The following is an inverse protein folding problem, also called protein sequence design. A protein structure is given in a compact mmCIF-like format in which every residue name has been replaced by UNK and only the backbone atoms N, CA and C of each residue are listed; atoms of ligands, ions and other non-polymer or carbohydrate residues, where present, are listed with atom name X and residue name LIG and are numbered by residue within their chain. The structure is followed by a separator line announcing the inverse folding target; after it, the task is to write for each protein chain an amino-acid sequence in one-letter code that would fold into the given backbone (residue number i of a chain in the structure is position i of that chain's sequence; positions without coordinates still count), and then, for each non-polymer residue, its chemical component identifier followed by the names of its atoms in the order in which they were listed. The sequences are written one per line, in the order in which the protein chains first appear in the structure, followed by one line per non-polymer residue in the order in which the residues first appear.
data_IF_560214921442
#
_entry.id   IF_560214921442
#
_cell.length_a   1.000
_cell.length_b   1.000
_cell.length_c   1.000
_cell.angle_alpha   90.00
_cell.angle_beta   90.00
_cell.angle_gamma   90.00
#
_symmetry.space_group_name_H-M   'P 1'
#
loop_
_entity.id
_entity.type
_entity.pdbx_description
1 polymer ?
#
# COMPACT_ATOMS: atom_id res chain seq x y z
N UNK A 1 -31.27 7.70 -5.01
CA UNK A 1 -31.15 8.95 -4.68
C UNK A 1 -29.40 8.92 -5.25
N UNK A 2 -28.97 9.36 -6.05
CA UNK A 2 -27.43 9.29 -6.33
C UNK A 2 -26.87 10.39 -5.16
N UNK A 3 -25.82 9.49 -4.74
CA UNK A 3 -24.79 9.42 -3.74
C UNK A 3 -23.75 10.78 -4.62
N UNK A 4 -23.70 11.54 -4.25
CA UNK A 4 -22.57 12.09 -4.62
C UNK A 4 -21.39 12.07 -3.30
N UNK A 5 -20.31 11.77 -3.84
CA UNK A 5 -18.83 11.22 -2.38
C UNK A 5 -17.88 12.32 -3.17
N UNK A 6 -17.62 13.56 -2.43
CA UNK A 6 -17.01 14.62 -2.41
C UNK A 6 -15.71 14.39 -1.31
N UNK A 7 -14.09 14.54 -1.62
CA UNK A 7 -13.32 14.83 -0.83
C UNK A 7 -12.68 16.00 -0.96
N UNK A 8 -13.00 17.01 0.33
CA UNK A 8 -13.19 18.60 0.31
C UNK A 8 -11.38 19.19 0.47
N UNK A 9 -10.72 17.88 1.16
CA UNK A 9 -9.07 18.02 1.09
C UNK A 9 -8.41 17.95 0.08
N UNK A 10 -8.95 17.03 -0.46
CA UNK A 10 -8.43 16.90 -2.26
C UNK A 10 -8.88 17.96 -2.71
N UNK A 11 -9.92 18.95 -2.68
CA UNK A 11 -10.24 19.90 -3.67
C UNK A 11 -9.80 21.28 -3.24
N UNK A 12 -9.45 21.31 -1.73
CA UNK A 12 -8.93 22.22 -1.40
C UNK A 12 -7.54 22.63 -1.24
N UNK A 13 -6.98 21.12 -1.59
CA UNK A 13 -4.98 21.61 -2.26
C UNK A 13 -4.82 21.39 -3.42
N UNK A 14 -6.02 20.95 -4.72
CA UNK A 14 -6.29 21.48 -5.73
C UNK A 14 -6.55 22.40 -6.54
N UNK A 15 -7.35 23.52 -5.11
CA UNK A 15 -7.22 25.16 -5.90
C UNK A 15 -6.26 25.30 -5.36
N UNK A 16 -5.30 25.72 -4.44
CA UNK A 16 -4.15 26.01 -4.01
C UNK A 16 -2.98 25.85 -5.04
N UNK A 17 -3.42 24.42 -5.31
CA UNK A 17 -2.02 24.38 -6.85
C UNK A 17 -2.03 24.84 -7.87
N UNK A 18 -3.87 25.04 -8.48
CA UNK A 18 -4.04 26.03 -9.47
C UNK A 18 -3.98 27.28 -9.03
N UNK A 19 -4.10 27.75 -8.31
CA UNK A 19 -3.60 29.38 -7.70
C UNK A 19 -2.14 29.45 -7.95
N UNK A 20 -1.24 28.40 -7.63
CA UNK A 20 0.11 29.00 -7.71
C UNK A 20 0.70 28.18 -8.91
N UNK A 21 -0.08 27.51 -9.92
CA UNK A 21 0.10 27.53 -11.35
C UNK A 21 -0.54 28.58 -12.11
N UNK A 22 -1.68 29.23 -11.83
CA UNK A 22 -1.77 30.78 -12.12
C UNK A 22 -0.83 31.82 -11.93
N UNK A 23 -0.47 31.54 -10.59
CA UNK A 23 0.52 32.75 -10.34
C UNK A 23 2.29 32.54 -11.09
N UNK A 24 2.46 31.40 -11.51
CA UNK A 24 3.64 31.35 -12.28
C UNK A 24 3.28 31.75 -13.73
N UNK A 25 2.03 31.34 -14.35
CA UNK A 25 1.60 31.47 -15.52
C UNK A 25 1.63 32.64 -15.94
N UNK A 26 0.87 34.08 -14.91
CA UNK A 26 1.02 35.53 -15.00
C UNK A 26 2.76 35.77 -15.15
N UNK A 27 3.02 35.73 -13.97
CA UNK A 27 4.49 36.18 -13.98
C UNK A 27 5.16 35.71 -15.40
N UNK A 28 4.81 34.57 -16.09
CA UNK A 28 5.53 33.99 -17.32
C UNK A 28 4.95 34.44 -18.06
N UNK A 29 3.86 35.24 -18.17
CA UNK A 29 3.00 36.24 -19.43
C UNK A 29 3.65 37.30 -19.43
N UNK A 30 3.53 37.97 -18.28
CA UNK A 30 3.61 39.67 -17.63
C UNK A 30 5.53 39.49 -18.48
N UNK A 31 6.86 38.94 -18.21
CA UNK A 31 7.88 38.82 -18.56
C UNK A 31 7.40 38.76 -20.49
N UNK A 32 6.88 38.07 -20.87
CA UNK A 32 7.22 37.43 -22.54
C UNK A 32 5.73 39.18 -23.28
N UNK A 33 5.49 39.37 -22.55
CA UNK A 33 4.65 40.74 -23.54
C UNK A 33 5.55 41.88 -24.06
N UNK A 34 6.37 42.52 -23.36
CA UNK A 34 7.27 43.35 -24.14
C UNK A 34 7.97 42.69 -25.23
N UNK A 35 8.75 41.58 -25.19
CA UNK A 35 9.38 41.26 -26.21
C UNK A 35 8.57 40.59 -27.26
N UNK A 36 7.05 40.29 -27.17
CA UNK A 36 6.07 40.07 -27.98
C UNK A 36 5.45 41.00 -28.92
N UNK A 37 5.49 41.97 -28.43
CA UNK A 37 4.79 43.22 -28.83
C UNK A 37 5.47 44.41 -29.24
N UNK A 38 6.87 43.97 -29.04
CA UNK A 38 7.98 45.13 -29.59
C UNK A 38 8.34 44.78 -31.05
N UNK A 39 8.32 44.18 -31.44
CA UNK A 39 9.48 43.74 -32.22
C UNK A 39 9.57 44.56 -33.45
N UNK A 40 10.67 45.15 -33.51
CA UNK A 40 11.14 45.95 -34.64
C UNK A 40 11.52 45.49 -36.29
N UNK A 41 11.49 46.03 -37.13
CA UNK A 41 12.16 45.70 -38.54
C UNK A 41 13.17 45.49 -38.30
N UNK A 42 13.69 44.04 -39.16
CA UNK A 42 14.98 43.73 -39.22
C UNK A 42 15.84 44.39 -40.27
N UNK A 43 14.98 45.29 -41.07
CA UNK A 43 15.76 46.40 -42.25
C UNK A 43 14.48 47.29 -42.56
N UNK A 44 14.99 48.25 -43.20
CA UNK A 44 14.05 49.74 -43.62
C UNK A 44 13.26 48.72 -44.70
N UNK A 45 12.86 47.91 -45.25
CA UNK A 45 12.70 47.22 -46.59
C UNK A 45 10.77 47.16 -45.64
N UNK A 46 9.84 47.25 -47.04
CA UNK A 46 8.13 47.22 -46.44
C UNK A 46 8.10 45.54 -46.46
N UNK A 47 8.57 44.54 -46.28
CA UNK A 47 8.37 43.46 -46.14
C UNK A 47 8.98 43.21 -44.69
N UNK A 48 10.30 43.32 -44.38
CA UNK A 48 10.63 43.71 -42.68
C UNK A 48 9.44 44.39 -42.02
N UNK A 49 9.28 45.59 -42.25
CA UNK A 49 8.25 46.25 -41.43
C UNK A 49 6.16 45.42 -41.78
N UNK A 50 6.24 44.77 -42.55
CA UNK A 50 5.37 44.01 -42.45
C UNK A 50 5.37 42.82 -41.62
N UNK A 51 6.42 42.30 -42.04
CA UNK A 51 6.77 40.72 -40.97
C UNK A 51 6.73 41.32 -39.42
N UNK A 52 7.19 42.40 -38.81
CA UNK A 52 7.52 42.64 -37.44
C UNK A 52 5.72 43.64 -37.04
N UNK A 53 4.86 44.20 -38.14
CA UNK A 53 3.84 44.44 -37.49
C UNK A 53 2.94 43.46 -37.66
N UNK A 54 3.17 42.29 -38.38
CA UNK A 54 1.79 41.00 -38.25
C UNK A 54 2.55 40.45 -36.96
N UNK A 55 3.88 40.06 -36.37
CA UNK A 55 3.80 39.11 -35.05
C UNK A 55 3.49 40.09 -34.21
N UNK A 56 3.91 41.70 -33.84
CA UNK A 56 3.58 42.14 -32.96
C UNK A 56 2.21 42.49 -33.20
N UNK A 57 1.30 42.52 -33.69
CA UNK A 57 -0.54 42.18 -34.26
C UNK A 57 -0.61 40.87 -33.20
N UNK A 58 -0.18 39.94 -33.56
CA UNK A 58 -0.47 38.50 -33.11
C UNK A 58 0.15 38.55 -31.28
N UNK A 59 1.35 39.31 -31.10
CA UNK A 59 1.75 39.37 -29.92
C UNK A 59 0.50 40.06 -28.92
N UNK A 60 -0.08 40.88 -29.26
CA UNK A 60 -1.38 41.69 -29.02
C UNK A 60 -2.68 41.17 -28.86
N UNK A 61 -2.88 39.85 -29.48
CA UNK A 61 -4.44 39.17 -29.95
C UNK A 61 -3.24 38.00 -28.82
N UNK A 62 -2.45 38.15 -28.80
CA UNK A 62 -1.73 36.46 -28.04
C UNK A 62 -1.96 37.02 -26.18
N UNK A 63 -1.96 38.63 -25.94
CA UNK A 63 -1.95 38.64 -24.62
C UNK A 63 -3.60 39.36 -24.42
N UNK A 64 -4.21 39.94 -25.09
CA UNK A 64 -5.39 40.23 -24.59
C UNK A 64 -6.11 38.64 -24.46
N UNK A 65 -6.06 37.41 -24.70
CA UNK A 65 -6.55 35.96 -25.42
C UNK A 65 -6.13 35.46 -23.75
N UNK A 66 -4.63 35.76 -23.54
CA UNK A 66 -4.69 35.34 -21.81
C UNK A 66 -4.84 35.83 -20.77
N UNK A 67 -5.37 36.74 -21.32
CA UNK A 67 -5.91 37.54 -20.16
C UNK A 67 -7.54 37.63 -20.10
N UNK A 68 -8.03 36.84 -20.76
CA UNK A 68 -9.33 36.37 -20.74
C UNK A 68 -9.49 34.97 -19.72
N UNK A 69 -8.08 33.87 -20.21
CA UNK A 69 -7.79 32.35 -19.46
C UNK A 69 -7.63 33.17 -18.24
N UNK A 70 -6.63 33.85 -17.97
CA UNK A 70 -6.31 33.98 -16.51
C UNK A 70 -7.31 34.98 -15.60
N UNK A 71 -8.89 35.37 -16.23
CA UNK A 71 -9.99 35.81 -15.64
C UNK A 71 -10.79 34.17 -15.17
N UNK A 72 -10.74 33.37 -16.50
CA UNK A 72 -11.47 32.40 -16.29
C UNK A 72 -11.02 31.27 -15.24
N UNK A 73 -9.43 30.92 -15.22
CA UNK A 73 -9.05 30.49 -14.56
C UNK A 73 -8.86 31.25 -12.75
N UNK A 74 -9.02 32.34 -12.49
CA UNK A 74 -9.78 32.93 -11.13
C UNK A 74 -10.72 32.97 -10.72
N UNK A 75 -11.68 32.36 -11.63
CA UNK A 75 -13.08 31.93 -11.33
C UNK A 75 -13.36 30.74 -11.19
N UNK A 76 -12.35 30.12 -11.70
CA UNK A 76 -12.66 28.38 -11.35
C UNK A 76 -11.74 28.22 -10.59
N UNK A 77 -10.78 28.75 -9.98
CA UNK A 77 -10.41 28.21 -8.04
C UNK A 77 -11.30 28.88 -7.15
N UNK A 78 -11.70 30.33 -7.84
CA UNK A 78 -12.89 30.87 -6.67
C UNK A 78 -14.32 29.76 -6.56
N UNK A 79 -14.51 29.39 -7.62
CA UNK A 79 -15.78 28.44 -7.50
C UNK A 79 -15.56 26.91 -6.54
N UNK A 80 -14.38 26.28 -7.50
CA UNK A 80 -14.05 25.25 -6.43
C UNK A 80 -13.62 25.61 -5.09
N UNK A 81 -12.95 26.77 -4.73
CA UNK A 81 -12.80 26.90 -2.63
C UNK A 81 -14.18 26.70 -2.38
N UNK A 82 -14.50 27.66 -2.99
CA UNK A 82 -16.58 28.01 -2.54
C UNK A 82 -17.52 26.40 -2.59
N UNK A 83 -17.13 25.66 -3.68
CA UNK A 83 -17.15 24.28 -3.21
C UNK A 83 -16.91 23.39 -2.10
N UNK A 84 -15.27 23.17 -2.18
CA UNK A 84 -14.88 22.73 -1.09
C UNK A 84 -15.88 23.08 0.36
N UNK A 85 -15.83 24.32 0.62
CA UNK A 85 -16.29 25.21 1.91
C UNK A 85 -17.71 24.75 2.16
N UNK A 86 -18.61 24.42 0.98
CA UNK A 86 -19.65 24.02 0.81
C UNK A 86 -20.23 22.33 0.89
N UNK A 87 -19.27 21.54 0.96
CA UNK A 87 -19.70 20.38 0.83
C UNK A 87 -18.92 20.08 2.52
N UNK A 88 -17.49 21.25 3.07
CA UNK A 88 -17.19 20.80 4.46
C UNK A 88 -18.28 21.13 5.29
N UNK A 89 -18.94 22.42 4.91
CA UNK A 89 -20.21 22.80 5.85
C UNK A 89 -21.44 22.22 5.75
N UNK A 90 -21.56 21.40 4.77
CA UNK A 90 -22.62 20.26 4.72
C UNK A 90 -22.69 19.09 5.53
N UNK A 91 -21.24 18.46 5.67
CA UNK A 91 -20.51 17.30 6.57
C UNK A 91 -20.82 17.78 7.86
N UNK A 92 -20.44 18.91 8.43
CA UNK A 92 -20.24 19.70 9.35
C UNK A 92 -21.69 19.91 9.95
N UNK A 93 -22.54 20.41 9.24
CA UNK A 93 -24.02 20.56 9.42
C UNK A 93 -24.88 19.18 9.64
N UNK A 94 -24.27 17.66 9.00
CA UNK A 94 -24.86 16.81 8.60
C UNK A 94 -24.55 16.24 9.91
N UNK A 95 -23.18 15.99 10.72
CA UNK A 95 -23.01 15.72 11.99
C UNK A 95 -22.97 16.36 13.31
N UNK A 96 -23.10 17.50 13.25
CA UNK A 96 -23.98 18.30 14.26
C UNK A 96 -25.72 17.99 14.47
N UNK A 97 -26.24 18.03 13.06
CA UNK A 97 -27.45 17.49 13.64
C UNK A 97 -27.65 16.18 13.39
N UNK A 98 -26.89 14.66 13.38
CA UNK A 98 -26.76 13.85 13.88
C UNK A 98 -26.41 13.46 15.47
N UNK A 99 -25.55 14.34 16.01
CA UNK A 99 -24.77 14.66 17.27
C UNK A 99 -26.17 15.01 18.46
N UNK A 100 -26.94 15.70 17.75
CA UNK A 100 -28.16 16.80 18.58
C UNK A 100 -29.74 15.84 18.86
N UNK A 101 -29.70 14.44 18.45
CA UNK A 101 -31.31 13.71 18.39
C UNK A 101 -31.21 13.57 19.92
N UNK A 102 -32.24 14.02 20.65
CA UNK A 102 -33.08 12.85 21.46
C UNK A 102 -32.74 11.94 22.48
N UNK A 103 -32.90 10.90 20.68
CA UNK A 103 -32.80 9.22 21.29
C UNK A 103 -31.37 9.16 21.80
N UNK A 104 -30.41 9.94 21.02
CA UNK A 104 -29.03 9.36 21.32
C UNK A 104 -28.39 9.91 23.01
N UNK A 105 -29.06 11.13 23.12
CA UNK A 105 -29.03 11.59 24.53
C UNK A 105 -29.07 10.75 25.70
N UNK A 106 -30.20 9.95 25.39
CA UNK A 106 -30.59 8.80 26.33
C UNK A 106 -29.92 7.40 26.20
N UNK A 107 -29.93 7.16 24.84
CA UNK A 107 -28.52 5.99 24.47
C UNK A 107 -27.10 6.27 25.17
N UNK A 108 -26.79 7.09 25.19
CA UNK A 108 -25.89 7.66 26.09
C UNK A 108 -25.57 7.47 27.67
N UNK A 109 -26.85 7.86 27.89
CA UNK A 109 -27.14 7.99 29.17
C UNK A 109 -26.99 6.59 29.79
N UNK A 110 -27.61 5.64 29.04
CA UNK A 110 -27.94 4.40 29.02
C UNK A 110 -26.81 3.48 29.19
N UNK A 111 -25.83 3.93 28.19
CA UNK A 111 -24.31 3.06 28.10
C UNK A 111 -23.76 3.80 29.19
N UNK A 112 -23.82 5.17 29.59
CA UNK A 112 -23.06 5.20 30.70
C UNK A 112 -23.42 4.51 32.14
N UNK A 113 -24.56 4.55 32.47
CA UNK A 113 -24.76 3.67 33.28
C UNK A 113 -24.45 2.10 33.05
N UNK A 114 -24.65 1.51 32.24
CA UNK A 114 -24.06 0.22 31.78
C UNK A 114 -22.72 0.10 31.75
N UNK A 115 -21.85 1.19 31.71
CA UNK A 115 -20.49 1.14 31.46
C UNK A 115 -20.01 1.32 32.90
N UNK A 116 -20.38 2.45 33.73
CA UNK A 116 -19.97 2.75 35.36
C UNK A 116 -19.62 1.79 35.83
N UNK A 117 -20.07 0.60 36.40
CA UNK A 117 -19.17 -0.84 37.12
C UNK A 117 -18.48 -1.38 36.36
N UNK A 118 -18.36 -1.32 35.04
CA UNK A 118 -17.15 -1.72 34.49
C UNK A 118 -15.76 -1.04 34.18
N UNK A 119 -16.26 0.60 34.03
CA UNK A 119 -15.13 1.28 34.15
C UNK A 119 -14.38 1.18 35.76
N UNK A 120 -15.14 1.43 36.32
CA UNK A 120 -15.08 1.78 37.82
C UNK A 120 -14.23 0.54 38.19
N UNK A 121 -14.23 -0.92 37.86
CA UNK A 121 -13.90 -2.16 38.12
C UNK A 121 -12.77 -2.89 37.27
N UNK A 122 -12.56 -2.50 36.07
CA UNK A 122 -11.55 -2.41 35.08
C UNK A 122 -10.73 -1.82 34.32
N UNK A 123 -11.41 -0.21 34.79
CA UNK A 123 -10.60 0.46 33.67
C UNK A 123 -11.07 0.58 32.63
N UNK A 124 -11.89 0.04 31.81
CA UNK A 124 -12.53 -0.23 30.05
C UNK A 124 -14.10 -0.29 30.33
N UNK A 125 -14.64 0.47 29.08
CA UNK A 125 -16.17 0.01 29.10
C UNK A 125 -16.36 -1.71 28.86
N UNK A 126 -17.50 -1.75 29.01
CA UNK A 126 -18.60 -3.01 28.37
C UNK A 126 -18.40 -2.64 27.22
N UNK A 127 -19.27 -1.47 26.91
CA UNK A 127 -19.92 -1.15 25.43
C UNK A 127 -19.25 -0.09 24.79
N UNK A 128 -18.54 0.08 23.94
CA UNK A 128 -17.75 1.22 23.60
C UNK A 128 -16.21 1.15 22.74
N UNK A 129 -16.47 1.97 21.93
CA UNK A 129 -15.18 1.82 20.88
C UNK A 129 -13.99 2.26 21.59
N UNK A 130 -12.57 2.05 21.35
CA UNK A 130 -11.44 2.51 21.96
C UNK A 130 -11.20 3.73 21.33
N UNK A 131 -10.97 4.99 22.61
CA UNK A 131 -10.08 6.00 21.92
C UNK A 131 -9.48 6.04 20.85
N UNK A 132 -9.19 7.20 19.81
CA UNK A 132 -7.93 6.81 19.01
C UNK A 132 -7.40 7.69 19.69
N UNK A 133 -5.59 7.61 18.98
CA UNK A 133 -4.62 8.42 20.02
C UNK A 133 -4.54 9.71 18.94
N UNK A 134 -4.13 10.52 19.38
CA UNK A 134 -3.94 12.40 18.38
C UNK A 134 -2.47 11.84 17.55
N UNK A 135 -3.21 12.43 16.72
CA UNK A 135 -2.13 12.55 15.33
C UNK A 135 -0.93 12.96 15.61
N UNK A 136 0.10 12.51 14.94
CA UNK A 136 1.24 13.04 15.84
C UNK A 136 2.04 12.57 17.39
N UNK A 137 1.32 11.82 18.04
CA UNK A 137 1.65 11.54 19.42
C UNK A 137 2.40 10.42 19.49
N UNK A 138 2.30 9.62 18.36
CA UNK A 138 2.45 7.98 18.40
C UNK A 138 2.02 7.05 19.66
N UNK A 139 1.23 7.38 20.01
CA UNK A 139 0.31 6.78 20.22
C UNK A 139 -0.48 5.89 20.74
N UNK A 140 -0.65 4.62 21.57
CA UNK A 140 -1.65 3.65 21.22
C UNK A 140 -2.81 3.89 21.41
N UNK A 141 -3.90 3.34 20.32
CA UNK A 141 -5.43 3.34 20.06
C UNK A 141 -5.53 2.79 21.60
N UNK A 142 -6.91 3.39 22.01
CA UNK A 142 -7.51 2.95 23.30
C UNK A 142 -8.39 1.61 23.19
N UNK A 143 -8.21 0.44 23.95
CA UNK A 143 -8.93 -0.92 23.60
C UNK A 143 -10.22 -1.03 23.71
N UNK A 144 -11.17 -1.02 22.31
CA UNK A 144 -12.27 -1.30 22.34
C UNK A 144 -13.20 -1.79 23.75
N UNK A 145 -14.51 -1.73 24.12
CA UNK A 145 -14.99 -2.36 25.33
C UNK A 145 -14.70 -4.28 25.30
N UNK A 146 -15.17 -4.63 26.74
CA UNK A 146 -15.25 -5.67 26.64
C UNK A 146 -16.04 -6.79 25.78
N UNK A 147 -17.01 -6.22 25.87
CA UNK A 147 -18.15 -7.29 24.92
C UNK A 147 -18.56 -6.53 24.09
N UNK A 148 -18.56 -5.06 23.88
CA UNK A 148 -18.44 -5.06 22.24
C UNK A 148 -18.21 -3.06 21.96
N UNK A 149 -17.42 -3.25 20.72
CA UNK A 149 -16.61 -2.17 20.58
C UNK A 149 -15.15 -2.36 19.55
N UNK A 150 -15.10 -1.27 18.53
CA UNK A 150 -13.77 -1.38 17.91
C UNK A 150 -12.39 -0.95 18.62
N UNK A 151 -11.67 -1.42 18.64
CA UNK A 151 -10.36 -1.21 19.13
C UNK A 151 -9.73 0.92 18.55
N UNK A 152 -9.17 1.68 18.91
CA UNK A 152 -9.06 2.83 18.51
C UNK A 152 -8.10 2.88 17.84
N UNK A 153 -8.04 3.71 16.92
CA UNK A 153 -7.08 4.23 16.08
C UNK A 153 -5.32 4.61 16.74
N UNK A 154 -4.17 4.05 16.57
CA UNK A 154 -3.05 4.83 16.89
C UNK A 154 -2.37 6.08 16.45
N UNK A 155 -2.17 6.57 17.10
CA UNK A 155 -1.42 8.15 16.58
C UNK A 155 -0.48 7.83 15.73
N UNK A 156 -0.25 8.61 14.37
CA UNK A 156 0.47 8.62 14.11
C UNK A 156 1.72 9.00 14.39
N UNK A 157 3.24 8.89 14.11
CA UNK A 157 4.38 9.26 14.77
C UNK A 157 4.23 11.25 14.60
N UNK A 158 5.18 11.94 15.73
CA UNK A 158 5.45 12.79 15.78
C UNK A 158 7.22 12.98 15.15
N UNK A 159 7.87 13.70 14.95
CA UNK A 159 9.15 13.74 14.39
C UNK A 159 9.95 13.46 14.95
N UNK A 160 10.70 12.18 14.78
CA UNK A 160 12.06 11.14 15.07
C UNK A 160 10.78 10.10 16.33
N UNK A 161 9.70 9.78 15.58
CA UNK A 161 8.74 8.39 16.65
C UNK A 161 7.92 7.67 15.73
N UNK A 162 7.82 6.52 16.13
CA UNK A 162 6.57 5.59 16.05
C UNK A 162 6.12 5.93 15.49
N UNK A 163 4.82 5.45 14.77
CA UNK A 163 3.33 5.06 14.53
C UNK A 163 3.00 4.50 16.05
N UNK A 164 2.18 5.08 16.66
CA UNK A 164 1.08 4.15 17.61
C UNK A 164 0.22 2.97 17.20
N UNK A 165 -0.08 1.29 18.17
CA UNK A 165 -0.13 0.73 17.77
C UNK A 165 -1.92 0.88 17.86
N UNK A 166 -2.81 0.17 16.98
CA UNK A 166 -4.03 0.55 16.97
C UNK A 166 -4.52 -0.88 18.45
N UNK A 167 -6.05 -0.03 18.99
CA UNK A 167 -6.12 -0.71 20.30
C UNK A 167 -6.72 -1.96 19.60
N UNK A 168 -6.76 -3.27 20.73
CA UNK A 168 -7.55 -4.37 20.57
C UNK A 168 -9.10 -4.00 20.77
N UNK A 169 -10.02 -4.87 20.16
CA UNK A 169 -11.38 -4.79 20.21
C UNK A 169 -11.71 -5.95 21.35
N UNK A 170 -12.54 -6.20 22.01
CA UNK A 170 -13.04 -7.03 23.02
C UNK A 170 -13.66 -8.31 22.21
N UNK A 171 -14.96 -8.86 22.50
CA UNK A 171 -15.36 -9.95 22.17
C UNK A 171 -15.85 -9.73 21.04
N UNK A 172 -16.58 -8.71 20.44
CA UNK A 172 -17.23 -8.56 19.62
C UNK A 172 -16.68 -6.97 18.86
N UNK A 173 -15.85 -6.83 17.54
CA UNK A 173 -15.32 -5.59 17.30
C UNK A 173 -14.20 -6.04 16.62
N UNK A 174 -13.40 -4.90 15.56
CA UNK A 174 -12.40 -4.56 14.87
C UNK A 174 -11.94 -4.27 15.39
N UNK A 175 -10.67 -4.79 15.21
CA UNK A 175 -9.29 -4.10 15.84
C UNK A 175 -8.59 -3.31 15.61
N UNK A 176 -8.38 -1.82 15.70
CA UNK A 176 -7.87 -0.39 15.14
C UNK A 176 -6.72 -0.70 14.43
N UNK A 177 -6.74 0.33 13.49
CA UNK A 177 -5.31 0.63 12.36
C UNK A 177 -4.65 0.95 13.52
N UNK A 178 -3.12 0.73 13.16
CA UNK A 178 -1.65 1.24 13.25
C UNK A 178 -1.93 2.51 12.88
N UNK A 179 -0.84 3.75 13.68
CA UNK A 179 -0.94 4.58 13.49
C UNK A 179 0.70 4.96 12.48
N UNK A 180 0.64 5.26 11.35
CA UNK A 180 2.03 6.11 10.26
C UNK A 180 3.07 6.34 11.70
N UNK A 181 4.39 6.11 10.86
CA UNK A 181 5.47 6.75 11.47
C UNK A 181 5.95 7.82 11.08
N UNK A 182 6.60 8.59 11.70
CA UNK A 182 7.02 9.98 11.04
C UNK A 182 7.68 10.30 9.83
N UNK A 183 7.52 11.13 8.82
CA UNK A 183 8.72 11.98 8.18
C UNK A 183 10.05 12.03 9.26
N UNK A 184 11.55 11.90 8.39
CA UNK A 184 12.27 12.73 9.06
C UNK A 184 13.00 11.20 9.70
N UNK A 185 13.33 10.19 9.59
CA UNK A 185 13.39 9.13 10.22
C UNK A 185 13.29 7.70 10.25
N UNK A 186 13.80 6.79 10.44
CA UNK A 186 13.58 5.43 10.22
C UNK A 186 12.52 5.22 11.42
N UNK A 187 11.71 5.60 11.30
CA UNK A 187 10.36 5.20 12.47
C UNK A 187 9.36 3.94 11.85
N UNK A 188 9.53 3.08 12.69
CA UNK A 188 8.50 2.09 12.71
C UNK A 188 6.38 2.51 12.24
N UNK A 189 5.26 2.10 11.48
CA UNK A 189 4.76 2.06 11.28
C UNK A 189 4.03 1.59 12.66
N UNK A 190 2.99 1.77 13.30
CA UNK A 190 2.38 1.10 14.57
C UNK A 190 1.31 -0.41 14.36
N UNK A 191 1.42 -1.21 14.87
CA UNK A 191 0.97 -2.23 14.37
C UNK A 191 -0.28 -2.19 14.56
N UNK A 192 -1.57 -3.08 13.75
CA UNK A 192 -2.99 -3.07 13.70
C UNK A 192 -3.34 -3.59 14.69
N UNK A 193 -4.38 -3.57 15.70
CA UNK A 193 -5.03 -3.78 16.85
C UNK A 193 -5.38 -5.56 16.74
N UNK A 194 -5.74 -6.27 17.63
CA UNK A 194 -6.87 -7.77 17.52
C UNK A 194 -7.57 -7.36 17.40
N UNK A 195 -8.88 -7.64 16.53
CA UNK A 195 -9.91 -8.25 15.97
C UNK A 195 -10.74 -8.77 17.87
N UNK A 196 -12.04 -9.00 17.28
CA UNK A 196 -12.83 -9.13 18.41
C UNK A 196 -12.48 -10.85 19.04
N UNK A 197 -12.66 -11.60 20.08
CA UNK A 197 -12.75 -12.81 19.96
C UNK A 197 -13.45 -13.68 19.62
N UNK A 198 -14.47 -13.44 19.93
CA UNK A 198 -15.93 -13.79 18.26
C UNK A 198 -15.98 -13.84 17.07
N UNK A 199 -16.38 -12.33 16.92
CA UNK A 199 -16.35 -11.61 15.63
C UNK A 199 -15.50 -10.19 15.63
N UNK A 200 -14.63 -10.08 14.61
CA UNK A 200 -13.92 -9.17 13.98
C UNK A 200 -12.65 -9.06 13.56
N UNK A 201 -12.63 -8.17 12.52
CA UNK A 201 -11.19 -8.20 11.57
C UNK A 201 -10.01 -7.68 12.81
N UNK A 202 -8.74 -7.82 12.18
CA UNK A 202 -7.66 -7.34 12.71
C UNK A 202 -7.34 -5.87 11.96
N UNK A 203 -6.70 -5.36 12.71
CA UNK A 203 -6.83 -3.68 12.48
C UNK A 203 -5.92 -3.61 11.24
N UNK A 204 -5.51 -3.03 9.88
CA UNK A 204 -4.42 -2.84 9.24
C UNK A 204 -3.26 -1.95 10.39
N UNK A 205 -1.60 -2.61 9.59
CA UNK A 205 -0.92 -1.74 9.94
C UNK A 205 -0.26 -0.31 9.35
N UNK A 206 0.10 -0.13 10.45
CA UNK A 206 0.46 1.69 9.77
C UNK A 206 1.76 1.55 9.16
N UNK A 207 1.80 2.48 7.78
CA UNK A 207 3.22 2.76 7.27
C UNK A 207 4.08 3.07 7.79
N UNK A 208 5.24 2.49 7.34
CA UNK A 208 6.70 3.10 8.01
C UNK A 208 7.19 4.81 7.73
N UNK A 209 7.88 5.63 8.54
CA UNK A 209 8.05 6.63 7.83
C UNK A 209 9.21 6.36 6.96
N UNK A 210 9.26 8.27 6.25
CA UNK A 210 10.24 8.43 5.38
C UNK A 210 11.17 8.89 5.87
N UNK A 211 12.35 8.66 5.90
CA UNK A 211 13.51 9.13 5.97
C UNK A 211 14.18 9.93 4.66
N UNK A 212 14.88 11.27 4.73
CA UNK A 212 15.50 12.06 4.18
C UNK A 212 17.30 12.15 4.01
N UNK A 213 17.65 10.74 4.78
CA UNK A 213 19.14 10.58 5.14
C UNK A 213 19.24 9.37 5.90
N UNK A 214 18.41 8.26 6.09
CA UNK A 214 18.59 7.07 6.46
C UNK A 214 17.83 6.16 6.05
N UNK A 215 17.28 5.13 6.62
CA UNK A 215 16.49 4.02 6.26
C UNK A 215 15.20 4.13 6.26
N UNK A 216 14.77 4.09 5.65
CA UNK A 216 12.61 4.42 5.59
C UNK A 216 12.54 3.31 6.52
N UNK A 217 11.58 4.05 7.20
CA UNK A 217 11.00 2.88 8.70
C UNK A 217 9.96 1.57 8.04
N UNK A 218 10.48 0.85 9.14
CA UNK A 218 9.16 -0.50 8.57
C UNK A 218 7.99 -0.34 8.96
N UNK A 219 7.07 -1.12 7.76
CA UNK A 219 5.52 -0.80 7.88
C UNK A 219 5.17 -1.55 9.24
N UNK A 220 4.28 -1.32 9.79
CA UNK A 220 3.69 -2.05 10.97
C UNK A 220 2.85 -3.48 10.60
N UNK A 221 2.77 -4.08 11.63
CA UNK A 221 2.01 -5.98 11.31
C UNK A 221 0.50 -5.68 11.24
N UNK A 222 -0.10 -5.88 10.36
CA UNK A 222 -1.56 -6.57 10.63
C UNK A 222 -1.56 -7.34 12.29
N UNK A 223 -3.37 -6.95 12.43
CA UNK A 223 -3.91 -7.02 13.07
C UNK A 223 -4.19 -8.46 13.44
N UNK A 224 -3.79 -9.68 14.51
CA UNK A 224 -4.46 -10.97 14.02
C UNK A 224 -6.40 -10.84 14.37
N UNK A 225 -7.26 -11.71 14.02
CA UNK A 225 -8.60 -11.85 14.20
C UNK A 225 -8.88 -12.43 14.83
N UNK A 226 -10.14 -12.47 15.52
CA UNK A 226 -10.25 -13.97 16.24
C UNK A 226 -11.29 -15.11 15.93
N UNK A 227 -12.49 -15.81 16.54
CA UNK A 227 -12.86 -16.31 15.82
C UNK A 227 -13.44 -16.87 14.24
N UNK A 228 -14.66 -15.58 14.05
CA UNK A 228 -14.94 -14.98 12.47
C UNK A 228 -14.24 -13.83 12.52
N UNK A 229 -13.35 -13.63 11.49
CA UNK A 229 -12.73 -12.51 11.07
C UNK A 229 -11.66 -12.80 10.38
N UNK A 230 -11.32 -11.89 9.29
CA UNK A 230 -9.84 -11.44 8.16
C UNK A 230 -8.65 -11.43 9.33
N UNK A 231 -7.49 -11.60 9.21
CA UNK A 231 -6.30 -10.69 9.52
C UNK A 231 -6.39 -9.52 8.67
N UNK A 232 -5.69 -8.46 9.28
CA UNK A 232 -5.81 -6.88 8.89
C UNK A 232 -3.97 -7.34 7.88
N UNK A 233 -4.25 -6.16 7.29
CA UNK A 233 -3.40 -5.61 5.77
C UNK A 233 -1.80 -5.42 6.54
N UNK A 234 -0.50 -5.66 6.56
CA UNK A 234 0.16 -5.39 7.21
C UNK A 234 0.62 -3.40 6.31
N UNK A 235 1.12 -3.04 6.78
CA UNK A 235 1.48 -1.48 6.50
C UNK A 235 2.94 -1.72 5.49
N UNK A 236 2.46 -0.43 4.70
CA UNK A 236 3.57 -0.71 3.96
C UNK A 236 4.81 0.13 4.22
N UNK A 237 6.23 -0.49 4.00
CA UNK A 237 7.51 0.39 4.35
C UNK A 237 7.79 1.84 3.68
N UNK A 238 8.54 2.44 4.38
CA UNK A 238 8.55 3.53 4.14
C UNK A 238 9.87 3.88 3.48
N UNK A 239 9.82 5.34 3.09
CA UNK A 239 10.99 5.19 1.51
C UNK A 239 12.02 6.58 2.05
N UNK A 240 13.23 5.83 1.15
CA UNK A 240 14.61 6.32 1.91
C UNK A 240 14.91 7.18 0.61
N UNK A 241 15.33 8.83 0.88
CA UNK A 241 15.55 9.72 -0.26
C UNK A 241 17.01 10.02 -0.24
N UNK A 242 17.74 9.79 0.73
CA UNK A 242 19.11 10.01 0.05
C UNK A 242 20.17 9.53 1.31
N UNK A 243 21.44 9.25 0.93
CA UNK A 243 22.21 8.92 1.73
C UNK A 243 22.55 6.54 2.20
N UNK A 244 22.80 6.48 0.39
CA UNK A 244 22.93 5.22 0.94
C UNK A 244 21.54 3.89 1.86
N UNK A 245 20.85 4.34 2.47
CA UNK A 245 19.84 3.95 2.93
C UNK A 245 18.97 3.23 2.53
N UNK A 246 18.64 2.17 2.91
CA UNK A 246 17.47 1.19 2.37
C UNK A 246 16.10 1.44 2.75
N UNK A 247 15.21 0.90 1.59
CA UNK A 247 13.79 1.23 1.65
C UNK A 247 13.44 0.39 2.82
N UNK A 248 12.44 1.12 3.94
CA UNK A 248 11.53 -0.01 4.97
C UNK A 248 10.81 -1.07 4.53
N UNK A 249 10.81 -2.18 5.21
CA UNK A 249 10.26 -3.71 4.46
C UNK A 249 8.66 -3.08 5.32
N UNK A 250 8.39 -3.97 4.32
CA UNK A 250 6.34 -3.69 4.94
C UNK A 250 6.47 -4.47 5.84
N UNK A 251 5.10 -4.45 6.48
CA UNK A 251 4.66 -5.22 7.94
C UNK A 251 4.12 -6.33 7.12
N UNK A 252 4.54 -7.49 8.20
CA UNK A 252 3.61 -8.69 8.21
C UNK A 252 1.95 -8.49 7.88
N UNK A 253 1.09 -9.33 7.15
CA UNK A 253 -0.42 -9.52 7.38
C UNK A 253 -0.56 -10.14 8.21
N UNK A 254 -1.54 -9.95 9.06
CA UNK A 254 -2.40 -10.29 10.46
C UNK A 254 -2.64 -11.71 9.72
N UNK A 255 -2.61 -12.61 11.22
CA UNK A 255 -3.66 -13.98 11.39
C UNK A 255 -5.04 -13.80 10.86
N UNK A 256 -5.29 -14.86 10.01
CA UNK A 256 -6.67 -15.09 10.55
C UNK A 256 -7.65 -15.45 11.23
N UNK A 257 -8.71 -15.28 11.65
CA UNK A 257 -9.29 -16.28 12.41
C UNK A 257 -9.65 -17.57 12.40
N UNK A 258 -10.28 -18.24 13.03
CA UNK A 258 -10.83 -20.08 13.32
C UNK A 258 -10.96 -20.27 11.70
N UNK A 259 -11.82 -19.43 11.18
CA UNK A 259 -13.23 -19.57 10.60
C UNK A 259 -12.69 -18.92 9.29
N UNK A 260 -11.19 -17.68 9.17
CA UNK A 260 -11.21 -16.58 8.03
C UNK A 260 -9.72 -16.38 7.57
N UNK A 261 -9.58 -15.27 6.61
CA UNK A 261 -8.62 -15.36 5.84
C UNK A 261 -7.18 -14.63 6.83
N UNK A 262 -6.15 -14.85 5.74
CA UNK A 262 -5.09 -13.97 6.59
C UNK A 262 -4.94 -12.91 6.05
N UNK A 263 -4.25 -11.91 6.34
CA UNK A 263 -4.33 -10.19 5.72
C UNK A 263 -3.24 -10.51 4.82
N UNK A 264 -2.85 -9.36 4.00
CA UNK A 264 -1.88 -9.10 2.76
C UNK A 264 -0.55 -8.49 3.68
N UNK A 265 0.50 -9.04 3.32
CA UNK A 265 1.62 -8.73 3.58
C UNK A 265 2.07 -6.48 3.20
N UNK A 266 2.63 -5.89 3.81
CA UNK A 266 2.40 -4.62 2.96
C UNK A 266 3.91 -4.69 2.36
N UNK A 267 3.58 -3.67 1.31
CA UNK A 267 4.84 -3.45 0.25
C UNK A 267 6.11 -2.97 0.94
N UNK A 268 6.92 -3.06 0.12
CA UNK A 268 8.73 -2.69 0.80
C UNK A 268 8.63 -1.43 0.24
N UNK A 269 9.23 -0.64 0.74
CA UNK A 269 9.87 0.92 0.82
C UNK A 269 10.90 1.55 -0.39
N UNK A 270 10.65 2.14 -1.11
CA UNK A 270 11.89 2.51 -1.99
C UNK A 270 12.87 2.99 -0.99
N UNK A 271 14.05 2.73 -2.50
CA UNK A 271 15.34 3.76 -1.53
C UNK A 271 16.04 4.09 -3.11
N UNK A 272 15.79 4.94 -2.65
CA UNK A 272 16.93 6.12 -3.85
C UNK A 272 18.72 5.78 -4.57
N UNK A 273 19.27 5.64 -3.26
CA UNK A 273 20.75 5.02 -3.24
C UNK A 273 21.01 4.05 -2.43
N UNK A 274 20.09 3.00 -1.97
CA UNK A 274 20.14 1.92 -1.16
C UNK A 274 19.40 0.50 -1.67
N UNK A 275 18.88 -0.40 -1.28
CA UNK A 275 18.31 -1.69 -1.66
C UNK A 275 16.95 -1.33 -0.96
N UNK A 276 15.79 -1.39 -2.37
CA UNK A 276 14.58 -1.11 -1.83
C UNK A 276 14.06 -2.67 -0.58
N UNK A 277 13.27 -2.07 0.28
CA UNK A 277 12.53 -2.55 1.48
C UNK A 277 12.21 -4.00 0.96
N UNK A 278 12.73 -4.99 1.47
CA UNK A 278 11.68 -6.60 1.39
C UNK A 278 10.12 -6.11 1.26
N UNK A 279 8.92 -7.11 0.80
CA UNK A 279 7.80 -6.96 1.21
C UNK A 279 7.30 -7.60 2.23
N UNK A 280 6.33 -7.40 3.09
CA UNK A 280 6.21 -8.21 4.02
C UNK A 280 5.30 -9.57 3.78
N UNK A 281 5.35 -10.16 4.33
CA UNK A 281 4.82 -11.71 4.40
C UNK A 281 3.55 -11.49 4.41
N UNK A 282 2.74 -12.48 4.15
CA UNK A 282 1.46 -12.78 4.08
C UNK A 282 0.86 -13.12 5.18
N UNK A 283 -0.94 -12.94 5.99
CA UNK A 283 -0.83 -13.59 7.40
C UNK A 283 -1.38 -14.97 6.90
N UNK A 284 -1.22 -16.02 8.11
CA UNK A 284 -1.71 -17.32 7.50
C UNK A 284 -2.95 -17.11 7.86
N UNK A 285 -3.53 -17.96 7.13
CA UNK A 285 -5.51 -18.58 7.02
C UNK A 285 -5.53 -18.59 7.84
N UNK A 286 -7.12 -19.06 8.92
CA UNK A 286 -7.66 -19.28 10.06
C UNK A 286 -7.55 -21.14 9.98
N UNK A 287 -7.51 -21.37 11.81
CA UNK A 287 -7.32 -23.03 11.99
C UNK A 287 -8.06 -23.62 11.50
N UNK A 288 -9.39 -23.66 11.52
CA UNK A 288 -10.52 -24.82 10.53
C UNK A 288 -10.39 -24.23 8.85
N UNK A 289 -10.89 -23.25 8.52
CA UNK A 289 -11.21 -22.78 7.50
C UNK A 289 -10.15 -20.94 7.11
N UNK A 290 -9.40 -21.47 5.73
CA UNK A 290 -9.16 -19.82 5.60
C UNK A 290 -7.76 -19.67 4.58
N UNK A 291 -8.42 -18.96 3.64
CA UNK A 291 -7.02 -19.19 2.54
C UNK A 291 -6.00 -17.77 3.20
N UNK A 292 -4.61 -18.30 3.37
CA UNK A 292 -3.37 -17.54 3.50
C UNK A 292 -3.63 -15.97 2.91
N UNK A 293 -2.88 -15.00 3.10
CA UNK A 293 -2.72 -13.32 2.77
C UNK A 293 -1.98 -13.48 1.91
N UNK A 294 -1.82 -12.63 0.78
CA UNK A 294 -0.61 -12.79 -0.04
C UNK A 294 0.43 -12.24 0.51
N UNK A 295 2.07 -12.03 0.11
CA UNK A 295 2.82 -11.61 0.50
C UNK A 295 3.22 -9.78 -0.36
N UNK A 296 3.38 -9.15 0.28
CA UNK A 296 4.05 -7.85 -0.21
C UNK A 296 4.88 -7.78 -1.32
N UNK A 297 4.87 -6.97 -2.29
CA UNK A 297 5.90 -6.86 -3.36
C UNK A 297 6.91 -6.24 -3.00
N UNK A 298 7.69 -6.63 -2.70
CA UNK A 298 9.48 -5.57 -2.79
C UNK A 298 9.86 -4.45 -3.47
N UNK A 299 10.24 -3.59 -2.48
CA UNK A 299 10.48 -2.21 -3.16
C UNK A 299 11.65 -2.17 -4.33
N UNK A 300 11.54 -0.84 -4.63
CA UNK A 300 12.26 -0.89 -5.80
C UNK A 300 14.10 0.09 -4.64
N UNK A 301 15.17 -0.49 -5.67
CA UNK A 301 16.59 0.50 -5.24
C UNK A 301 16.87 1.12 -6.64
N UNK A 302 17.01 2.55 -6.72
CA UNK A 302 17.05 2.95 -7.94
C UNK A 302 18.62 3.12 -7.88
N UNK A 303 19.26 3.13 -6.75
CA UNK A 303 21.21 3.86 -6.79
C UNK A 303 21.95 3.13 -7.32
N UNK A 304 23.13 3.30 -7.28
CA UNK A 304 24.30 2.50 -7.81
C UNK A 304 25.08 1.79 -6.70
N UNK A 305 24.90 0.68 -5.82
CA UNK A 305 24.18 -0.55 -6.44
C UNK A 305 23.09 -0.19 -5.97
N UNK A 306 21.93 -0.02 -6.18
CA UNK A 306 20.50 -0.54 -5.64
C UNK A 306 20.11 -1.47 -6.59
N UNK A 307 19.84 -2.36 -5.14
CA UNK A 307 19.45 -3.43 -5.40
C UNK A 307 17.96 -3.67 -5.30
N UNK A 308 16.78 -4.39 -6.28
CA UNK A 308 15.41 -4.42 -5.49
C UNK A 308 15.43 -5.32 -4.25
N UNK A 309 14.11 -4.76 -3.50
CA UNK A 309 14.01 -5.52 -2.58
C UNK A 309 13.08 -7.22 -2.64
N UNK A 310 13.36 -7.42 -1.48
CA UNK A 310 12.65 -9.50 -2.25
C UNK A 310 11.26 -9.13 -2.19
N UNK A 311 9.91 -9.79 -2.43
CA UNK A 311 8.86 -9.88 -2.15
C UNK A 311 8.57 -10.57 -0.92
N UNK A 312 7.86 -10.84 -0.48
CA UNK A 312 7.27 -11.07 0.89
C UNK A 312 6.36 -12.56 0.39
N UNK A 313 6.95 -13.72 1.11
CA UNK A 313 6.57 -15.23 0.60
C UNK A 313 4.68 -14.89 1.11
N UNK A 314 3.64 -15.58 0.99
CA UNK A 314 2.80 -15.62 0.85
C UNK A 314 2.33 -16.55 2.23
N UNK A 315 1.39 -16.54 2.83
CA UNK A 315 0.57 -17.02 4.26
C UNK A 315 -0.01 -18.53 3.53
N UNK A 316 0.15 -19.58 4.77
CA UNK A 316 -0.22 -20.69 4.32
C UNK A 316 -1.38 -20.42 4.22
N UNK A 317 -2.72 -21.57 3.74
CA UNK A 317 -3.87 -21.74 3.96
C UNK A 317 -4.57 -22.45 5.21
N UNK A 318 -5.80 -22.88 5.96
CA UNK A 318 -5.97 -22.85 7.13
C UNK A 318 -5.66 -24.26 7.67
N UNK A 319 -5.86 -25.13 8.60
CA UNK A 319 -5.06 -26.36 8.81
C UNK A 319 -6.07 -27.50 8.01
N UNK A 320 -7.38 -27.00 7.66
CA UNK A 320 -8.31 -28.22 7.88
C UNK A 320 -8.27 -27.51 5.78
N UNK A 321 -9.01 -26.41 5.61
CA UNK A 321 -9.22 -25.98 4.33
C UNK A 321 -9.17 -24.84 3.93
N UNK A 322 -8.02 -24.12 2.64
CA UNK A 322 -7.29 -22.71 2.35
C UNK A 322 -6.66 -23.08 1.75
N UNK A 323 -6.71 -22.42 0.90
CA UNK A 323 -5.77 -22.32 -0.21
C UNK A 323 -4.48 -21.56 0.40
N UNK A 324 -2.67 -21.49 0.12
CA UNK A 324 -2.02 -20.93 0.13
C UNK A 324 -2.33 -19.42 -0.34
N UNK A 325 -1.59 -18.25 0.45
CA UNK A 325 -1.89 -16.79 -0.54
C UNK A 325 -0.47 -17.02 -1.52
N UNK A 326 -0.31 -16.03 -2.50
CA UNK A 326 0.80 -15.76 -3.81
C UNK A 326 1.84 -15.12 -2.60
N UNK A 327 2.97 -15.70 -3.43
CA UNK A 327 4.16 -14.88 -3.01
C UNK A 327 4.13 -13.42 -3.53
N UNK A 328 5.08 -12.14 -3.31
CA UNK A 328 4.63 -10.95 -3.04
C UNK A 328 5.88 -11.05 -4.61
N UNK A 329 5.80 -9.89 -5.75
CA UNK A 329 6.61 -9.92 -6.92
C UNK A 329 8.16 -8.84 -6.03
N UNK A 330 9.03 -9.30 -6.49
CA UNK A 330 10.41 -8.63 -6.02
C UNK A 330 10.73 -6.92 -6.73
N UNK A 331 11.11 -6.75 -5.84
CA UNK A 331 11.25 -4.89 -6.37
C UNK A 331 12.33 -4.75 -7.46
N UNK A 332 12.17 -3.70 -8.37
CA UNK A 332 13.15 -3.54 -9.48
C UNK A 332 14.95 -3.12 -8.83
N UNK A 333 15.59 -3.67 -8.98
CA UNK A 333 17.18 -2.95 -8.89
C UNK A 333 17.15 -1.71 -10.03
N UNK A 334 18.53 -1.03 -9.42
CA UNK A 334 18.67 0.18 -10.12
C UNK A 334 20.05 0.30 -11.17
N UNK A 335 20.19 1.40 -11.95
CA UNK A 335 20.44 1.56 -12.94
C UNK A 335 22.01 1.17 -13.16
N UNK A 336 22.61 0.68 -11.86
CA UNK A 336 23.47 -0.40 -12.09
C UNK A 336 23.82 -0.53 -12.56
N UNK A 337 25.42 -1.32 -13.68
CA UNK A 337 25.65 -2.75 -13.95
C UNK A 337 25.92 -3.84 -12.95
N UNK A 338 25.82 -3.04 -10.90
CA UNK A 338 25.64 -4.09 -10.61
C UNK A 338 24.26 -4.42 -9.17
N UNK A 339 23.45 -3.64 -10.38
CA UNK A 339 22.11 -3.56 -9.32
C UNK A 339 21.13 -4.71 -9.39
N UNK A 340 20.85 -5.49 -8.56
CA UNK A 340 20.35 -6.67 -9.24
C UNK A 340 19.02 -6.55 -8.51
N UNK A 341 17.83 -7.34 -9.29
CA UNK A 341 16.43 -7.62 -8.81
C UNK A 341 16.09 -7.59 -7.84
N UNK A 342 15.09 -7.84 -6.82
CA UNK A 342 14.78 -8.44 -6.11
C UNK A 342 13.93 -9.93 -6.40
N UNK A 343 14.17 -10.95 -5.58
CA UNK A 343 13.30 -12.45 -5.43
C UNK A 343 12.03 -12.02 -5.28
N UNK A 344 11.05 -13.00 -6.11
CA UNK A 344 9.86 -13.28 -5.58
C UNK A 344 9.77 -13.77 -4.58
N UNK A 345 8.86 -13.77 -3.70
CA UNK A 345 8.31 -14.46 -2.57
C UNK A 345 8.17 -15.74 -3.16
N UNK A 346 8.49 -16.71 -2.12
CA UNK A 346 7.31 -17.78 -2.27
C UNK A 346 5.52 -18.28 -1.96
N UNK A 347 4.91 -18.53 -2.68
CA UNK A 347 3.76 -19.04 -2.36
C UNK A 347 3.40 -20.02 -1.11
N UNK A 348 2.45 -19.57 -0.63
CA UNK A 348 1.86 -20.03 0.78
C UNK A 348 1.80 -21.51 0.90
N UNK A 349 1.65 -22.47 1.74
CA UNK A 349 1.13 -23.63 1.40
C UNK A 349 -0.65 -24.08 1.36
N UNK A 350 -0.76 -24.69 0.91
CA UNK A 350 -2.34 -25.18 0.99
C UNK A 350 -2.73 -25.59 2.43
N UNK A 351 -3.70 -26.14 2.71
CA UNK A 351 -4.51 -26.79 4.01
C UNK A 351 -4.47 -27.84 3.93
N UNK A 352 -4.05 -28.49 4.93
CA UNK A 352 -3.87 -29.81 5.35
C UNK A 352 -4.47 -31.28 4.50
N UNK A 353 -6.26 -30.74 4.64
CA UNK A 353 -7.38 -31.37 4.38
C UNK A 353 -7.30 -31.33 2.58
N UNK A 354 -7.71 -30.02 2.69
CA UNK A 354 -7.67 -29.63 1.03
C UNK A 354 -7.43 -27.81 0.55
N UNK A 355 -6.91 -27.65 0.01
CA UNK A 355 -6.23 -26.08 -0.67
C UNK A 355 -4.99 -26.47 -1.86
N UNK A 356 -5.25 -25.92 -2.75
CA UNK A 356 -4.17 -25.21 -3.37
C UNK A 356 -2.70 -24.76 -2.66
N UNK A 357 -1.94 -24.93 -3.13
CA UNK A 357 -0.32 -24.18 -2.98
C UNK A 357 -0.79 -22.82 -3.41
N UNK A 358 -0.21 -21.76 -3.07
CA UNK A 358 -0.05 -20.29 -3.87
C UNK A 358 1.26 -20.05 -4.70
N UNK A 359 0.96 -19.39 -5.51
CA UNK A 359 1.73 -18.99 -6.62
C UNK A 359 3.06 -18.52 -5.76
N UNK A 360 4.23 -18.52 -6.62
CA UNK A 360 5.76 -18.08 -6.09
C UNK A 360 5.42 -16.35 -7.28
N UNK A 361 6.00 -15.72 -6.35
CA UNK A 361 5.89 -13.94 -6.68
C UNK A 361 7.11 -14.16 -7.71
N UNK A 362 6.69 -13.34 -9.13
CA UNK A 362 7.83 -12.98 -10.27
C UNK A 362 9.06 -12.24 -9.74
N UNK A 363 10.45 -12.46 -10.31
CA UNK A 363 11.12 -11.84 -9.51
C UNK A 363 11.52 -10.72 -10.60
N UNK A 364 12.38 -9.43 -9.24
CA UNK A 364 12.53 -8.01 -10.18
C UNK A 364 13.34 -7.98 -10.96
N UNK A 365 13.01 -6.96 -12.25
CA UNK A 365 13.66 -6.39 -13.12
C UNK A 365 15.35 -6.11 -12.13
N UNK A 366 16.16 -6.25 -12.89
CA UNK A 366 17.83 -5.25 -12.88
C UNK A 366 18.45 -5.21 -13.49
N UNK A 367 19.24 -4.32 -13.72
CA UNK A 367 20.46 -4.19 -14.41
C UNK A 367 21.78 -4.64 -14.74
N UNK A 368 21.88 -5.17 -13.52
CA UNK A 368 23.06 -6.28 -13.41
C UNK A 368 22.50 -7.50 -13.12
N UNK A 369 21.43 -8.25 -12.47
CA UNK A 369 20.77 -9.65 -12.77
C UNK A 369 19.48 -9.19 -12.72
N UNK A 370 18.83 -10.13 -13.34
CA UNK A 370 17.46 -10.18 -12.99
C UNK A 370 17.20 -10.90 -11.34
N UNK A 371 16.02 -10.87 -10.65
CA UNK A 371 15.66 -11.76 -9.14
C UNK A 371 15.05 -12.63 -9.68
N UNK A 372 15.81 -13.43 -8.86
CA UNK A 372 15.07 -14.96 -9.11
C UNK A 372 13.40 -15.13 -9.19
N UNK A 373 12.35 -16.24 -9.63
CA UNK A 373 11.45 -16.05 -9.40
C UNK A 373 11.08 -16.90 -8.11
N UNK A 374 9.95 -16.91 -7.17
CA UNK A 374 9.35 -17.05 -6.29
C UNK A 374 8.98 -19.08 -6.08
N UNK A 375 9.23 -19.70 -5.34
CA UNK A 375 8.45 -20.62 -5.52
C UNK A 375 6.98 -20.85 -5.24
N UNK A 376 6.09 -22.03 -5.75
CA UNK A 376 5.20 -22.09 -5.18
C UNK A 376 4.91 -22.76 -4.16
N UNK A 377 3.93 -22.67 -3.43
CA UNK A 377 3.19 -23.16 -2.37
C UNK A 377 3.10 -24.89 -2.61
N UNK A 378 3.32 -25.66 -1.67
CA UNK A 378 2.44 -27.07 -2.04
C UNK A 378 1.16 -27.00 -1.57
N UNK A 379 0.64 -27.41 -2.24
CA UNK A 379 -0.60 -28.17 -2.35
C UNK A 379 -1.04 -28.87 -0.74
N UNK A 380 -2.78 -28.90 -0.24
CA UNK A 380 -2.77 -29.95 0.83
C UNK A 380 -2.71 -31.25 0.38
N UNK A 381 -2.86 -31.92 1.88
CA UNK A 381 -2.43 -33.47 1.96
C UNK A 381 -3.65 -34.41 0.95
N UNK A 382 -4.60 -34.08 1.46
CA UNK A 382 -5.61 -35.12 0.39
C UNK A 382 -5.82 -34.55 -0.63
N UNK A 383 -6.10 -33.14 -0.69
CA UNK A 383 -6.79 -32.53 -2.56
C UNK A 383 -6.15 -31.40 -2.44
N UNK A 384 -5.86 -30.72 -3.86
CA UNK A 384 -5.22 -29.68 -3.69
C UNK A 384 -3.68 -29.88 -4.73
N UNK A 385 -4.19 -28.67 -5.30
CA UNK A 385 -2.41 -28.44 -7.08
C UNK A 385 -1.52 -27.83 -5.61
N UNK A 386 -0.28 -28.08 -6.62
CA UNK A 386 1.12 -26.93 -5.89
C UNK A 386 0.69 -26.24 -6.67
N UNK A 387 1.02 -25.08 -5.88
CA UNK A 387 1.61 -23.77 -6.56
C UNK A 387 1.75 -23.30 -8.00
N UNK A 388 2.18 -22.62 -8.81
CA UNK A 388 2.96 -22.32 -9.90
C UNK A 388 4.43 -21.58 -9.53
N UNK A 389 5.58 -21.92 -9.57
CA UNK A 389 6.56 -20.98 -9.45
C UNK A 389 6.39 -19.76 -9.99
N UNK A 390 7.00 -18.83 -9.79
CA UNK A 390 7.30 -17.51 -10.40
C UNK A 390 7.84 -17.65 -11.43
N UNK A 391 8.20 -16.27 -12.65
CA UNK A 391 9.08 -16.41 -13.19
C UNK A 391 10.23 -15.35 -12.94
N UNK A 392 11.57 -16.09 -13.53
CA UNK A 392 12.38 -14.81 -12.85
C UNK A 392 12.64 -13.42 -13.95
N UNK A 393 13.14 -12.70 -13.16
CA UNK A 393 13.27 -11.27 -13.68
C UNK A 393 14.04 -10.83 -14.72
N UNK A 394 13.77 -10.13 -15.49
CA UNK A 394 14.50 -9.69 -16.66
C UNK A 394 15.61 -8.60 -16.19
N UNK A 395 16.30 -8.60 -17.09
CA UNK A 395 18.36 -7.84 -16.91
C UNK A 395 18.75 -7.63 -18.18
N UNK A 396 19.09 -6.61 -18.35
CA UNK A 396 20.89 -6.39 -19.60
C UNK A 396 21.53 -7.18 -19.21
N UNK A 397 21.52 -7.55 -18.34
CA UNK A 397 22.90 -9.02 -18.01
C UNK A 397 22.38 -10.79 -17.57
N UNK A 398 22.60 -11.25 -16.99
CA UNK A 398 21.84 -12.82 -16.24
C UNK A 398 20.76 -12.70 -16.50
N UNK A 399 19.68 -13.08 -16.72
CA UNK A 399 18.40 -12.45 -16.22
C UNK A 399 17.60 -13.98 -14.90
N UNK A 400 17.28 -13.51 -14.20
CA UNK A 400 16.75 -14.27 -12.99
C UNK A 400 16.23 -15.93 -13.44
N UNK A 401 16.29 -17.22 -12.45
CA UNK A 401 16.44 -17.84 -12.21
C UNK A 401 14.38 -18.06 -12.32
N UNK A 402 13.81 -19.28 -12.85
CA UNK A 402 12.32 -19.46 -12.54
C UNK A 402 12.27 -19.74 -11.21
N UNK A 403 11.38 -19.60 -10.27
CA UNK A 403 11.45 -20.49 -9.28
C UNK A 403 10.66 -22.18 -9.40
N UNK A 404 10.30 -22.61 -8.91
CA UNK A 404 9.93 -24.20 -8.77
C UNK A 404 8.60 -24.22 -8.53
N UNK A 405 7.58 -25.07 -9.37
CA UNK A 405 6.32 -25.69 -8.96
C UNK A 405 6.55 -25.92 -7.59
N UNK A 406 5.31 -25.93 -6.74
CA UNK A 406 4.83 -26.71 -5.69
C UNK A 406 4.66 -28.05 -5.74
N UNK A 407 4.54 -28.87 -4.95
CA UNK A 407 4.02 -29.91 -4.95
C UNK A 407 2.35 -30.42 -4.55
N UNK A 408 1.89 -31.07 -5.53
CA UNK A 408 0.35 -31.40 -4.84
C UNK A 408 1.03 -33.07 -3.84
N UNK A 409 0.03 -33.44 -3.44
CA UNK A 409 0.46 -34.65 -1.92
C UNK A 409 -0.63 -36.48 -2.42
N UNK A 410 -1.68 -36.04 -2.28
CA UNK A 410 -2.39 -37.35 -2.59
C UNK A 410 -3.24 -37.20 -4.14
N UNK A 411 -4.13 -36.15 -3.98
CA UNK A 411 -5.23 -35.71 -5.24
C UNK A 411 -4.60 -34.49 -5.60
N UNK A 412 -4.29 -34.11 -6.80
CA UNK A 412 -3.54 -32.74 -7.08
C UNK A 412 -2.83 -32.79 -8.19
N UNK A 413 -2.70 -31.85 -9.08
CA UNK A 413 -1.37 -31.55 -10.18
C UNK A 413 -0.39 -30.84 -9.43
N UNK A 414 0.87 -31.15 -9.98
CA UNK A 414 1.93 -30.48 -9.43
C UNK A 414 1.88 -29.03 -10.51
N UNK A 415 1.98 -28.05 -9.09
CA UNK A 415 2.69 -26.50 -10.32
C UNK A 415 3.86 -26.48 -10.82
N UNK A 416 3.41 -25.72 -12.19
CA UNK A 416 4.27 -25.57 -12.96
C UNK A 416 5.30 -24.73 -12.60
N UNK A 417 6.49 -24.83 -13.56
CA UNK A 417 7.58 -24.03 -13.04
C UNK A 417 8.23 -23.19 -13.58
N UNK A 418 8.28 -21.52 -12.75
CA UNK A 418 8.06 -20.45 -13.55
C UNK A 418 9.17 -20.38 -14.78
N UNK A 419 9.48 -19.68 -15.32
CA UNK A 419 10.18 -19.33 -16.48
C UNK A 419 11.70 -18.89 -16.37
N UNK A 420 12.90 -18.98 -16.98
CA UNK A 420 14.16 -17.96 -16.58
C UNK A 420 13.51 -16.77 -17.74
N UNK A 421 14.00 -15.65 -16.22
CA UNK A 421 13.92 -14.15 -17.09
C UNK A 421 14.82 -13.98 -17.80
N UNK A 422 14.52 -12.96 -19.21
CA UNK A 422 15.67 -12.71 -20.00
C UNK A 422 16.35 -11.60 -19.85
N UNK A 423 17.62 -12.04 -20.81
CA UNK A 423 19.01 -11.20 -20.26
C UNK A 423 20.00 -11.55 -21.46
N UNK A 424 21.10 -11.12 -21.61
CA UNK A 424 22.14 -11.53 -22.42
C UNK A 424 22.12 -13.07 -22.08
N UNK A 425 22.30 -13.85 -21.00
CA UNK A 425 22.12 -14.98 -20.32
C UNK A 425 20.94 -15.08 -20.26
N UNK A 426 19.92 -15.71 -20.78
CA UNK A 426 18.20 -16.09 -20.02
C UNK A 426 18.73 -16.82 -18.63
N UNK A 427 17.91 -16.50 -17.55
CA UNK A 427 17.88 -17.42 -16.70
C UNK A 427 17.78 -18.56 -16.99
N UNK A 428 17.98 -19.66 -15.99
CA UNK A 428 17.19 -21.05 -15.69
C UNK A 428 16.09 -21.62 -15.78
N UNK A 429 15.10 -22.19 -16.44
CA UNK A 429 13.80 -22.29 -16.02
C UNK A 429 13.71 -23.37 -14.52
N UNK A 430 12.35 -23.20 -13.95
CA UNK A 430 11.97 -23.42 -12.47
C UNK A 430 11.48 -24.80 -13.35
N UNK A 431 11.87 -25.95 -11.91
CA UNK A 431 11.40 -27.40 -11.99
C UNK A 431 10.23 -27.29 -11.68
N UNK A 432 9.15 -28.49 -12.55
CA UNK A 432 7.80 -28.04 -12.26
C UNK A 432 7.74 -29.33 -10.65
N UNK A 433 6.51 -29.00 -10.08
CA UNK A 433 6.67 -29.91 -8.74
C UNK A 433 5.85 -31.25 -9.26
N UNK A 434 5.85 -31.76 -8.21
CA UNK A 434 5.09 -33.65 -8.41
C UNK A 434 3.56 -33.47 -8.54
N UNK A 435 3.11 -34.40 -8.60
CA UNK A 435 1.61 -34.31 -9.07
C UNK A 435 1.70 -35.69 -7.88
N UNK A 436 0.06 -35.46 -7.60
CA UNK A 436 -0.51 -36.51 -6.25
C UNK A 436 -0.07 -37.92 -6.72
N UNK A 437 -0.10 -38.32 -6.05
CA UNK A 437 0.64 -40.20 -5.46
C UNK A 437 -0.87 -41.31 -6.13
N UNK A 438 -1.84 -40.50 -6.19
CA UNK A 438 -3.17 -41.30 -6.57
C UNK A 438 -3.80 -40.78 -7.98
N UNK A 439 -4.09 -39.33 -7.65
CA UNK A 439 -4.58 -38.44 -9.09
C UNK A 439 -3.57 -37.49 -8.93
N UNK A 440 -2.98 -37.17 -10.15
CA UNK A 440 -1.86 -35.70 -10.54
C UNK A 440 -1.51 -35.78 -11.53
N UNK A 441 -1.02 -34.90 -12.51
CA UNK A 441 -0.11 -35.27 -13.33
C UNK A 441 1.01 -34.05 -12.39
N UNK A 442 2.33 -33.93 -12.90
CA UNK A 442 3.34 -33.27 -12.37
C UNK A 442 3.10 -31.96 -13.26
N UNK A 443 3.73 -31.14 -12.54
CA UNK A 443 3.66 -29.68 -13.39
C UNK A 443 4.81 -30.02 -14.42
N UNK A 444 4.68 -28.92 -15.59
CA UNK A 444 5.94 -29.03 -16.51
C UNK A 444 7.25 -28.03 -15.87
N UNK A 445 8.79 -28.27 -16.77
CA UNK A 445 9.06 -26.95 -16.24
C UNK A 445 8.95 -25.95 -16.88
N UNK A 446 9.67 -24.93 -16.27
CA UNK A 446 9.71 -23.65 -16.93
C UNK A 446 10.74 -23.89 -17.87
N UNK A 447 10.65 -22.64 -18.81
CA UNK A 447 11.71 -22.15 -20.27
C UNK A 447 12.29 -21.83 -19.63
N UNK A 448 14.01 -21.84 -20.46
CA UNK A 448 14.85 -20.96 -20.20
C UNK A 448 14.61 -19.99 -21.37
#
# INVERSE_FOLDING_TARGET
MSFAIATPELMTAAATDLANIGSSLDVARSAAVAPTTGILAAAEDEVSAAIASLFSAHGQGFAALGARVAAFHNDFVRALTAGAGSYASADAANVAAFAASPAQTIEQDVLTLVNEPFLALTGRPLIGNGANAAPGSGLPGGAGGWLYGNGGAGGSGGTGHNGGNGGAAGLLGNGGPGGAGAAGGATAGGNGGAGGLVFGHGGTGGAGGNDGLGNGGTGGAGGAAGLFGTGGAGGAGGLSQLGGGQGGTGGAGGAGGVFGTGGIGGAGGFALSGTGGAGGVGGHGGLLVGSGGGGGIGGTGAGNPGNGGDGGSGGSGGLLFGSGGAGGMGGTGGNGLSGVGGAGGSGGSGGVLAGAGGAGGVGGFGFGAGGNGGGGGNGGLLYGDGGVGGDGGSSYNPGGNGGKGGNAVLNGDGGNGGNGGSGFTTGGGGQGGTGGLLFGLNGLNGLS
#
